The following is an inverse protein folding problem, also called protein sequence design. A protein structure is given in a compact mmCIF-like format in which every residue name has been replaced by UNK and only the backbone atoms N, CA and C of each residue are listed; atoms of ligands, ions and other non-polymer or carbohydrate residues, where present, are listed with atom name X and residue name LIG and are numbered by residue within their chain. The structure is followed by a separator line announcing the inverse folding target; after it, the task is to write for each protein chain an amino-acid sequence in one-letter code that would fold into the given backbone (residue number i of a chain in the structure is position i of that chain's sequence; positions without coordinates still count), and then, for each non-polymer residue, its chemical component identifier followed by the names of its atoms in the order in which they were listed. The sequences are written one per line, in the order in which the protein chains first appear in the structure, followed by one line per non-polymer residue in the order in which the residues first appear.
data_IF_875142113387
#
_entry.id   IF_875142113387
#
_cell.length_a   1.000
_cell.length_b   1.000
_cell.length_c   1.000
_cell.angle_alpha   90.00
_cell.angle_beta   90.00
_cell.angle_gamma   90.00
#
_symmetry.space_group_name_H-M   'P 1'
#
loop_
_entity.id
_entity.type
_entity.pdbx_description
1 polymer ?
#
# COMPACT_ATOMS: atom_id res chain seq x y z
N UNK A 1 22.30 47.54 12.55
CA UNK A 1 22.32 45.88 11.92
C UNK A 1 23.03 44.51 12.62
N UNK A 2 23.45 44.75 13.61
CA UNK A 2 23.81 43.43 14.83
C UNK A 2 22.18 43.54 15.66
N UNK A 3 21.01 44.39 15.71
CA UNK A 3 20.26 44.19 16.57
C UNK A 3 19.32 44.05 15.73
N UNK A 4 19.08 44.14 14.44
CA UNK A 4 18.18 43.29 13.60
C UNK A 4 18.77 42.36 13.64
N UNK A 5 19.85 41.79 13.28
CA UNK A 5 20.22 40.01 13.30
C UNK A 5 19.79 39.23 14.35
N UNK A 6 19.97 40.08 15.69
CA UNK A 6 20.00 39.82 16.86
C UNK A 6 18.24 39.33 17.08
N UNK A 7 17.22 40.40 16.84
CA UNK A 7 16.00 39.94 16.90
C UNK A 7 15.69 38.89 15.54
N UNK A 8 15.69 39.08 14.41
CA UNK A 8 15.48 37.68 13.60
C UNK A 8 15.73 36.71 14.01
N UNK A 9 17.14 36.23 14.54
CA UNK A 9 17.64 34.93 15.50
C UNK A 9 17.08 34.88 16.43
N UNK A 10 16.66 35.25 17.19
CA UNK A 10 15.10 35.16 18.57
C UNK A 10 14.02 34.94 18.14
N UNK A 11 13.87 35.29 16.90
CA UNK A 11 12.37 34.76 16.44
C UNK A 11 12.56 33.54 15.65
N UNK A 12 13.44 33.37 14.94
CA UNK A 12 13.63 32.31 14.11
C UNK A 12 13.86 30.57 15.32
N UNK A 13 14.59 30.55 16.04
CA UNK A 13 15.40 29.85 17.20
C UNK A 13 13.89 28.88 17.30
N UNK A 14 12.86 29.37 18.06
CA UNK A 14 11.56 28.59 18.48
C UNK A 14 11.49 27.64 16.91
N UNK A 15 11.42 28.17 16.00
CA UNK A 15 11.01 27.89 14.90
C UNK A 15 12.18 26.28 14.32
N UNK A 16 13.21 26.83 14.32
CA UNK A 16 14.28 25.80 14.27
C UNK A 16 14.13 24.57 15.23
N UNK A 17 14.14 24.86 16.45
CA UNK A 17 13.75 23.71 17.16
C UNK A 17 12.07 23.23 17.21
N UNK A 18 11.53 23.72 17.11
CA UNK A 18 10.27 22.60 16.70
C UNK A 18 10.54 22.00 15.34
N UNK A 19 10.99 22.38 14.24
CA UNK A 19 11.84 21.68 13.09
C UNK A 19 12.60 20.98 13.19
N UNK A 20 13.70 20.93 14.08
CA UNK A 20 14.82 20.03 14.41
C UNK A 20 13.56 18.40 15.07
N UNK A 21 13.11 19.11 16.07
CA UNK A 21 12.25 17.84 17.06
C UNK A 21 11.16 17.41 16.18
N UNK A 22 10.97 17.81 15.27
CA UNK A 22 9.64 16.70 14.01
C UNK A 22 11.00 16.20 13.09
N UNK A 23 11.81 16.74 12.80
CA UNK A 23 12.93 15.68 12.27
C UNK A 23 13.52 14.61 12.92
N UNK A 24 13.79 15.02 14.20
CA UNK A 24 14.35 13.48 15.35
C UNK A 24 12.95 12.70 15.00
N UNK A 25 11.76 12.87 15.85
CA UNK A 25 10.82 12.27 15.75
C UNK A 25 10.22 11.48 14.55
N UNK A 26 10.54 11.74 13.26
CA UNK A 26 10.35 11.49 11.96
C UNK A 26 11.89 10.26 12.27
N UNK A 27 12.90 10.39 12.41
CA UNK A 27 14.04 9.67 12.00
C UNK A 27 14.10 8.51 13.09
N UNK A 28 13.00 8.61 14.31
CA UNK A 28 14.04 8.10 15.55
C UNK A 28 12.15 7.18 16.11
N UNK A 29 11.19 7.68 15.65
CA UNK A 29 10.19 6.88 15.93
C UNK A 29 9.78 5.81 14.36
N UNK A 30 9.85 5.03 15.27
CA UNK A 30 9.29 3.52 13.77
C UNK A 30 7.67 3.61 13.48
N UNK A 31 7.68 3.55 12.57
CA UNK A 31 6.73 3.28 11.71
C UNK A 31 6.64 2.14 10.98
N UNK A 32 5.20 1.63 10.28
CA UNK A 32 5.12 0.58 9.05
C UNK A 32 6.50 0.83 8.05
N UNK A 33 6.88 1.66 7.70
CA UNK A 33 7.40 2.06 6.61
C UNK A 33 8.96 1.21 6.67
N UNK A 34 9.72 1.76 8.04
CA UNK A 34 10.98 1.15 8.85
C UNK A 34 11.07 -0.15 9.44
N UNK A 35 9.71 -0.16 9.91
CA UNK A 35 9.27 -1.46 10.46
C UNK A 35 9.12 -2.67 9.37
N UNK A 36 8.56 -2.73 8.19
CA UNK A 36 8.15 -3.46 7.13
C UNK A 36 9.84 -3.38 6.43
N UNK A 37 10.26 -2.22 6.47
CA UNK A 37 11.79 -2.20 5.82
C UNK A 37 12.80 -3.15 6.64
N UNK A 38 12.68 -3.34 7.78
CA UNK A 38 13.55 -4.02 8.89
C UNK A 38 12.75 -5.56 8.67
N UNK A 39 11.84 -5.85 8.95
CA UNK A 39 11.27 -7.60 8.62
C UNK A 39 11.56 -7.72 7.74
N UNK A 40 11.59 -7.50 6.38
CA UNK A 40 11.47 -7.65 4.89
C UNK A 40 13.22 -8.08 5.12
N UNK A 41 13.81 -7.18 5.17
CA UNK A 41 15.45 -7.86 5.16
C UNK A 41 15.93 -8.15 6.16
N UNK A 42 15.56 -8.66 6.92
CA UNK A 42 15.73 -9.75 8.49
C UNK A 42 15.14 -11.58 7.73
N UNK A 43 13.97 -11.58 6.85
CA UNK A 43 13.57 -12.78 6.53
C UNK A 43 13.88 -13.17 5.23
N UNK A 44 14.04 -12.41 4.56
CA UNK A 44 14.44 -12.34 3.01
C UNK A 44 14.77 -14.04 2.55
N UNK A 45 15.02 -14.73 3.39
CA UNK A 45 15.41 -15.82 2.65
C UNK A 45 14.26 -17.18 2.98
N UNK A 46 13.41 -16.78 4.16
CA UNK A 46 12.62 -17.41 4.47
C UNK A 46 11.02 -17.15 3.83
N UNK A 47 10.84 -16.46 2.25
CA UNK A 47 9.47 -15.65 2.18
C UNK A 47 9.82 -16.96 0.91
N UNK A 48 8.10 -17.34 0.76
CA UNK A 48 7.93 -18.04 -0.66
C UNK A 48 6.72 -17.47 -1.37
N UNK A 49 5.84 -16.30 -0.41
CA UNK A 49 5.00 -15.50 -0.84
C UNK A 49 5.36 -14.15 -0.52
N UNK A 50 5.24 -13.19 -1.44
CA UNK A 50 4.99 -11.34 -1.30
C UNK A 50 3.74 -10.87 -1.73
N UNK A 51 3.59 -10.33 -0.93
CA UNK A 51 1.98 -9.45 -1.39
C UNK A 51 2.35 -7.76 -1.67
N UNK A 52 1.72 -7.37 -2.25
CA UNK A 52 2.22 -5.95 -3.05
C UNK A 52 0.56 -5.26 -3.29
N UNK A 53 0.97 -4.27 -3.31
CA UNK A 53 -0.40 -3.22 -3.43
C UNK A 53 -0.92 -2.38 -2.25
N UNK A 54 -2.24 -2.11 -2.06
CA UNK A 54 -2.34 -0.89 -1.38
C UNK A 54 -3.23 -1.27 -0.06
N UNK A 55 -3.74 -0.68 0.41
CA UNK A 55 -4.62 -0.86 2.01
C UNK A 55 -5.68 -1.99 1.64
N UNK A 56 -5.87 -2.30 0.63
CA UNK A 56 -6.92 -3.50 0.11
C UNK A 56 -6.10 -4.39 0.47
N UNK A 57 -4.75 -4.82 0.08
CA UNK A 57 -4.20 -6.47 0.33
C UNK A 57 -3.02 -6.08 1.85
N UNK A 58 -3.09 -4.73 2.19
CA UNK A 58 -2.39 -4.43 3.27
C UNK A 58 -3.44 -4.88 4.55
N UNK A 59 -4.82 -4.68 4.76
CA UNK A 59 -5.44 -4.94 5.28
C UNK A 59 -6.58 -6.69 5.21
N UNK A 60 -6.44 -6.87 3.87
CA UNK A 60 -7.05 -7.95 3.40
C UNK A 60 -6.73 -9.30 3.59
N UNK A 61 -5.49 -8.69 2.97
CA UNK A 61 -4.11 -10.33 3.08
C UNK A 61 -3.66 -10.64 4.41
N UNK A 62 -4.04 -11.33 5.25
CA UNK A 62 -3.31 -11.63 6.67
C UNK A 62 -2.34 -13.52 6.43
N UNK A 63 -0.77 -12.78 6.27
CA UNK A 63 0.10 -14.31 5.83
C UNK A 63 -0.02 -15.34 7.07
N UNK A 64 -1.16 -15.37 8.31
CA UNK A 64 -1.11 -16.41 9.46
C UNK A 64 -1.83 -17.13 8.32
N UNK A 65 -2.92 -16.64 7.56
CA UNK A 65 -3.84 -18.12 7.02
C UNK A 65 -3.31 -18.42 6.06
N UNK A 66 -2.19 -18.43 5.64
CA UNK A 66 -1.58 -18.54 4.30
C UNK A 66 -1.02 -19.94 4.62
N UNK A 67 -0.23 -21.20 3.72
CA UNK A 67 0.19 -22.39 3.76
C UNK A 67 1.78 -21.90 3.99
N UNK A 68 2.11 -21.12 2.80
CA UNK A 68 3.37 -20.95 2.43
C UNK A 68 3.67 -19.40 3.03
N UNK A 69 5.63 -19.37 3.31
CA UNK A 69 6.03 -18.03 3.91
C UNK A 69 5.46 -17.06 3.63
N UNK A 70 4.56 -15.89 3.82
CA UNK A 70 3.99 -15.14 3.24
C UNK A 70 4.65 -14.24 3.98
N UNK A 71 4.91 -12.79 3.26
CA UNK A 71 5.27 -11.43 3.72
C UNK A 71 4.67 -10.70 3.13
N UNK A 72 3.94 -9.64 3.60
CA UNK A 72 3.13 -8.37 3.38
C UNK A 72 3.75 -7.58 3.13
N UNK A 73 4.37 -6.94 2.39
CA UNK A 73 4.88 -5.44 1.54
C UNK A 73 4.04 -4.37 1.21
N UNK A 74 2.69 -4.78 1.10
CA UNK A 74 1.69 -4.10 0.98
C UNK A 74 1.23 -2.36 1.87
N UNK A 75 1.15 -1.05 1.73
CA UNK A 75 0.86 -0.16 2.78
C UNK A 75 0.02 0.47 2.19
N UNK A 76 -0.78 1.42 3.29
CA UNK A 76 -1.73 2.28 2.87
C UNK A 76 -1.39 3.10 1.58
N UNK A 77 -2.24 3.25 0.77
CA UNK A 77 -1.90 4.40 -0.70
C UNK A 77 -1.36 4.04 -1.18
N UNK A 78 -0.06 2.60 -1.36
CA UNK A 78 0.78 2.56 -2.10
C UNK A 78 0.25 2.24 -3.50
N UNK A 79 1.16 2.54 -4.10
CA UNK A 79 0.88 2.36 -5.87
C UNK A 79 1.44 1.26 -6.78
N UNK A 80 1.43 1.63 -7.78
CA UNK A 80 1.58 0.66 -8.76
C UNK A 80 3.22 0.83 -8.81
N UNK A 81 3.33 1.98 -8.95
CA UNK A 81 4.77 3.08 -9.17
C UNK A 81 6.09 2.43 -8.18
N UNK A 82 5.01 2.17 -6.82
CA UNK A 82 5.96 2.35 -5.67
C UNK A 82 5.70 0.37 -5.28
N UNK A 83 4.98 -0.54 -5.96
CA UNK A 83 4.98 -1.77 -5.88
C UNK A 83 5.97 -2.51 -6.85
N UNK A 84 6.25 -1.84 -7.63
CA UNK A 84 7.56 -1.78 -8.91
C UNK A 84 8.62 -1.59 -8.33
N UNK A 85 9.04 -0.42 -7.64
CA UNK A 85 10.21 -0.28 -7.24
C UNK A 85 10.72 -1.12 -6.06
N UNK A 86 9.54 -1.31 -5.28
CA UNK A 86 9.89 -2.54 -4.20
C UNK A 86 9.77 -3.83 -4.41
N UNK A 87 9.04 -4.00 -5.58
CA UNK A 87 9.70 -5.43 -6.14
C UNK A 87 11.65 -5.40 -7.01
N UNK A 88 11.09 -4.42 -7.30
CA UNK A 88 13.20 -4.72 -7.98
C UNK A 88 13.82 -3.99 -6.99
N UNK A 89 13.76 -3.77 -6.03
CA UNK A 89 14.79 -3.67 -4.82
C UNK A 89 14.78 -5.35 -4.43
N UNK A 90 13.88 -5.85 -3.82
CA UNK A 90 13.78 -7.26 -3.07
C UNK A 90 14.03 -8.45 -4.13
N UNK A 91 13.37 -8.21 -5.15
CA UNK A 91 13.38 -9.75 -6.30
C UNK A 91 14.35 -10.48 -6.29
N UNK A 92 15.68 -9.83 -5.97
CA UNK A 92 17.19 -10.58 -6.54
C UNK A 92 17.41 -11.42 -5.42
N UNK A 93 17.01 -10.92 -4.07
CA UNK A 93 17.20 -11.12 -2.81
C UNK A 93 16.12 -12.33 -2.32
N UNK A 94 15.36 -12.64 -2.90
CA UNK A 94 14.31 -13.33 -2.29
C UNK A 94 14.45 -15.35 -3.28
N UNK A 95 15.83 -15.59 -2.73
CA UNK A 95 15.68 -16.85 -3.41
C UNK A 95 14.62 -18.26 -3.37
N UNK A 96 13.89 -17.96 -2.46
CA UNK A 96 12.61 -19.10 -1.87
C UNK A 96 11.10 -18.34 -2.62
N UNK A 97 11.27 -17.14 -3.16
CA UNK A 97 9.78 -16.90 -3.69
C UNK A 97 8.87 -17.53 -5.00
N UNK A 98 8.18 -17.77 -4.81
CA UNK A 98 6.95 -18.96 -5.58
C UNK A 98 6.32 -18.11 -5.98
N UNK A 99 5.32 -17.69 -5.04
CA UNK A 99 4.40 -16.31 -5.73
C UNK A 99 4.69 -15.22 -5.45
N UNK A 100 3.90 -14.02 -6.25
CA UNK A 100 3.79 -12.79 -6.37
C UNK A 100 2.53 -12.60 -6.37
N UNK A 101 1.60 -11.59 -5.18
CA UNK A 101 0.71 -11.18 -4.99
C UNK A 101 0.69 -9.59 -5.21
N UNK A 102 -0.65 -9.61 -6.69
CA UNK A 102 -0.89 -8.39 -7.09
C UNK A 102 -2.29 -7.74 -7.23
N UNK A 103 -2.74 -6.85 -6.07
CA UNK A 103 -4.12 -6.51 -6.53
C UNK A 103 -3.94 -5.28 -7.30
N UNK A 104 -5.03 -5.78 -8.10
CA UNK A 104 -5.75 -4.64 -9.29
C UNK A 104 -7.26 -3.99 -8.51
N UNK A 105 -7.00 -2.64 -7.96
CA UNK A 105 -8.20 -2.29 -7.47
C UNK A 105 -8.73 -1.44 -8.73
N UNK A 106 -9.98 -0.67 -8.04
CA UNK A 106 -10.74 -0.02 -9.03
C UNK A 106 -9.51 1.69 -9.57
N UNK A 107 -9.23 2.10 -8.36
CA UNK A 107 -7.73 2.48 -8.81
C UNK A 107 -6.53 2.49 -9.17
N UNK A 108 -6.46 1.52 -9.60
CA UNK A 108 -4.83 0.74 -9.64
C UNK A 108 -4.20 0.71 -10.93
N UNK A 109 -5.27 1.18 -11.98
CA UNK A 109 -4.68 1.21 -13.29
C UNK A 109 -4.43 2.27 -13.67
N UNK A 110 -5.72 3.55 -13.33
CA UNK A 110 -5.47 4.63 -13.82
C UNK A 110 -4.81 5.68 -13.12
N UNK A 111 -4.34 5.05 -11.82
CA UNK A 111 -3.39 6.37 -11.04
C UNK A 111 -2.19 6.81 -11.43
N UNK A 112 -2.35 7.62 -11.87
CA UNK A 112 -0.93 8.72 -11.98
C UNK A 112 0.25 8.69 -10.85
N UNK A 113 1.53 8.78 -11.48
CA UNK A 113 2.18 9.26 -10.85
C UNK A 113 2.68 10.83 -10.07
N UNK A 114 3.31 10.55 -9.05
CA UNK A 114 3.37 11.54 -8.28
C UNK A 114 1.37 12.91 -7.61
N UNK A 115 0.95 12.06 -7.42
CA UNK A 115 -0.60 12.36 -7.46
C UNK A 115 -0.42 12.46 -5.69
N UNK A 116 -1.53 12.86 -5.08
CA UNK A 116 -2.01 13.28 -3.63
C UNK A 116 -1.29 12.21 -2.39
N UNK A 117 -1.53 10.74 -3.43
CA UNK A 117 -1.07 9.63 -2.35
C UNK A 117 0.51 9.66 -2.63
N UNK A 118 1.38 10.11 -3.28
CA UNK A 118 2.33 10.02 -3.12
C UNK A 118 3.24 11.52 -2.66
N UNK A 119 3.04 12.49 -2.95
CA UNK A 119 3.51 13.61 -2.81
C UNK A 119 4.40 13.87 -1.65
N UNK A 120 3.90 13.16 -0.34
CA UNK A 120 5.15 13.16 0.85
C UNK A 120 5.02 11.53 1.10
N UNK A 121 4.67 10.91 0.84
CA UNK A 121 4.80 8.89 0.94
C UNK A 121 6.22 8.74 -0.14
N UNK A 122 6.26 9.50 -1.01
CA UNK A 122 8.00 9.22 -1.71
C UNK A 122 8.79 9.30 -1.14
N UNK A 123 9.28 10.45 0.04
CA UNK A 123 9.82 10.54 0.43
C UNK A 123 10.26 9.60 2.43
N UNK A 124 9.32 8.97 2.64
CA UNK A 124 9.71 7.71 3.38
C UNK A 124 10.02 6.91 3.06
N UNK A 125 9.48 6.25 1.63
CA UNK A 125 9.43 5.08 0.51
C UNK A 125 11.42 5.17 0.62
N UNK A 126 11.96 6.61 0.30
CA UNK A 126 13.71 6.94 -0.33
C UNK A 126 14.11 7.15 0.93
N UNK A 127 13.57 7.56 2.35
CA UNK A 127 14.21 7.62 3.90
C UNK A 127 14.46 6.77 4.27
N UNK A 128 13.38 6.03 4.64
CA UNK A 128 13.03 4.43 5.67
C UNK A 128 13.05 3.55 5.14
N UNK A 129 12.60 3.28 3.96
CA UNK A 129 13.02 1.78 3.27
C UNK A 129 14.31 1.64 2.39
N UNK A 130 14.64 2.97 2.04
CA UNK A 130 15.92 3.09 1.10
C UNK A 130 15.57 2.88 0.13
N UNK A 131 14.43 3.30 -0.67
CA UNK A 131 14.40 3.14 -1.92
C UNK A 131 15.01 4.56 -2.98
N UNK A 132 15.38 3.66 -4.01
CA UNK A 132 15.85 4.93 -5.06
C UNK A 132 14.35 5.60 -5.70
N UNK A 133 13.84 6.88 -5.24
CA UNK A 133 12.92 6.89 -6.05
C UNK A 133 13.14 8.32 -7.25
N UNK A 134 12.71 8.06 -8.03
CA UNK A 134 13.00 8.92 -9.21
C UNK A 134 12.69 10.05 -9.05
N UNK A 135 10.84 10.40 -8.59
CA UNK A 135 10.02 11.12 -8.07
C UNK A 135 10.60 12.19 -7.55
N UNK A 136 12.06 12.27 -6.78
CA UNK A 136 12.67 13.01 -5.46
C UNK A 136 13.54 13.56 -6.40
N UNK A 137 13.45 15.37 -6.93
CA UNK A 137 14.94 15.39 -7.36
C UNK A 137 15.67 15.75 -6.29
N UNK A 138 16.99 15.70 -6.93
CA UNK A 138 18.46 15.79 -5.92
C UNK A 138 18.26 17.21 -5.13
N UNK A 139 18.00 18.30 -5.99
CA UNK A 139 17.74 19.19 -4.73
C UNK A 139 16.65 19.80 -4.67
N UNK A 140 15.24 18.61 -4.47
CA UNK A 140 14.43 19.04 -3.59
C UNK A 140 14.58 19.18 -1.83
N UNK A 141 14.28 19.87 -1.02
CA UNK A 141 14.62 20.31 0.43
C UNK A 141 13.94 19.10 1.42
N UNK A 142 13.00 18.67 0.60
CA UNK A 142 12.26 17.08 1.31
C UNK A 142 12.91 15.87 1.41
N UNK A 143 13.86 15.75 0.50
CA UNK A 143 14.85 14.61 0.64
C UNK A 143 15.34 14.58 1.73
N UNK A 144 16.34 15.89 2.17
CA UNK A 144 16.89 15.91 3.51
C UNK A 144 16.60 16.05 4.64
N UNK A 145 15.17 16.25 4.55
CA UNK A 145 14.28 17.14 6.05
C UNK A 145 12.81 16.26 5.57
N UNK A 146 12.14 15.10 6.59
CA UNK A 146 11.76 14.55 6.31
C UNK A 146 9.92 15.23 7.31
N UNK A 147 10.67 16.27 8.48
CA UNK A 147 10.03 17.47 9.10
C UNK A 147 9.48 18.38 8.17
N UNK A 148 10.22 18.25 6.52
CA UNK A 148 9.31 19.71 5.67
C UNK A 148 8.14 18.58 4.55
N UNK A 149 8.12 17.83 4.95
CA UNK A 149 7.23 16.83 3.70
C UNK A 149 5.82 16.95 4.47
N UNK A 150 5.24 16.57 5.34
CA UNK A 150 3.97 17.14 6.00
C UNK A 150 3.87 18.64 6.24
N UNK A 151 2.58 19.28 6.16
CA UNK A 151 2.21 19.79 6.96
C UNK A 151 2.33 19.82 8.72
N UNK A 152 2.39 20.96 9.24
CA UNK A 152 2.77 20.74 11.09
C UNK A 152 1.53 20.19 11.68
N UNK A 153 0.37 20.37 11.31
CA UNK A 153 -1.24 19.72 12.11
C UNK A 153 -1.26 18.11 11.65
N UNK A 154 -0.61 17.70 10.46
CA UNK A 154 -0.63 16.00 10.49
C UNK A 154 1.07 15.66 11.10
N UNK A 155 1.61 16.57 11.11
CA UNK A 155 2.74 16.00 12.01
C UNK A 155 2.62 16.15 13.36
N UNK A 156 2.12 17.26 14.17
CA UNK A 156 1.73 16.87 15.75
C UNK A 156 0.66 16.02 15.83
N UNK A 157 -0.44 15.97 15.22
CA UNK A 157 -1.32 14.59 15.23
C UNK A 157 -0.60 13.24 14.73
N UNK A 158 0.12 13.37 14.09
CA UNK A 158 0.99 12.03 14.43
C UNK A 158 1.88 11.86 15.49
N UNK A 159 2.33 12.80 16.44
CA UNK A 159 2.92 12.78 17.34
C UNK A 159 2.14 12.45 18.72
N UNK A 160 1.04 13.02 18.75
CA UNK A 160 -0.75 12.98 19.54
C UNK A 160 -0.71 11.53 19.56
N UNK A 161 -0.95 10.57 18.18
CA UNK A 161 -1.13 9.54 17.85
C UNK A 161 -0.26 8.56 18.63
N UNK A 162 1.03 8.85 18.64
CA UNK A 162 2.44 8.27 19.17
C UNK A 162 2.11 8.14 20.29
N UNK A 163 2.09 9.11 20.95
CA UNK A 163 1.93 9.47 22.46
C UNK A 163 0.83 8.47 23.21
N UNK A 164 -0.36 8.41 22.82
CA UNK A 164 -1.41 7.85 22.86
C UNK A 164 -1.15 6.58 22.94
N UNK A 165 -0.76 5.78 21.45
CA UNK A 165 -0.78 4.04 21.59
C UNK A 165 0.90 3.55 21.64
N UNK A 166 1.89 4.55 21.58
CA UNK A 166 3.15 3.90 22.39
C UNK A 166 3.68 3.40 21.05
N UNK A 167 3.26 3.46 20.14
CA UNK A 167 3.71 2.75 18.86
C UNK A 167 3.28 3.50 17.55
N UNK A 168 4.33 4.21 15.94
CA UNK A 168 3.39 4.18 15.10
C UNK A 168 3.32 3.33 13.96
N UNK A 169 3.48 1.96 14.51
CA UNK A 169 3.36 0.55 13.48
C UNK A 169 1.76 0.19 13.79
N UNK A 170 1.07 0.13 12.74
CA UNK A 170 0.02 -0.55 12.41
C UNK A 170 -0.09 -2.06 11.80
N UNK A 171 1.22 -2.68 11.57
CA UNK A 171 1.22 -3.99 11.40
C UNK A 171 1.95 -4.99 12.27
N UNK A 172 1.51 -6.47 11.89
CA UNK A 172 2.49 -7.24 12.75
C UNK A 172 3.87 -7.72 12.31
N UNK A 173 4.64 -8.52 12.08
CA UNK A 173 5.68 -9.18 11.70
C UNK A 173 5.67 -9.46 10.31
N UNK A 174 4.78 -10.41 9.76
CA UNK A 174 4.51 -10.42 8.24
C UNK A 174 3.82 -9.42 7.55
N UNK A 175 3.81 -8.17 8.36
CA UNK A 175 3.29 -6.57 7.64
C UNK A 175 1.74 -7.29 7.20
N UNK A 176 0.98 -7.77 8.01
CA UNK A 176 -0.62 -7.41 7.93
C UNK A 176 -0.83 -6.43 9.13
N UNK A 177 -1.76 -5.46 8.21
CA UNK A 177 -2.56 -4.69 8.89
C UNK A 177 -3.61 -4.61 10.04
N UNK A 178 -3.25 -4.77 11.32
CA UNK A 178 -4.53 -5.37 12.34
C UNK A 178 -5.14 -4.54 12.80
N UNK A 179 -5.19 -3.16 12.22
CA UNK A 179 -5.94 -2.32 13.36
C UNK A 179 -7.61 -1.94 12.66
N UNK A 180 -8.18 -3.01 11.73
CA UNK A 180 -9.93 -2.84 10.99
C UNK A 180 -10.14 -3.99 11.79
N UNK A 181 -11.04 -3.87 13.28
CA UNK A 181 -11.20 -5.03 13.99
C UNK A 181 -13.19 -5.16 14.05
N UNK A 182 -13.65 -4.28 13.24
CA UNK A 182 -14.90 -3.93 13.01
C UNK A 182 -15.83 -3.31 12.13
N UNK A 183 -16.78 -3.83 12.25
CA UNK A 183 -17.74 -2.95 11.12
C UNK A 183 -18.58 -1.62 11.26
N UNK A 184 -18.43 -0.80 10.29
CA UNK A 184 -19.36 0.44 10.38
C UNK A 184 -20.83 0.12 10.45
N UNK A 185 -21.77 0.76 10.99
CA UNK A 185 -23.19 0.09 10.57
C UNK A 185 -23.53 0.25 9.28
N UNK A 186 -25.09 0.02 9.62
CA UNK A 186 -25.36 -0.27 8.01
C UNK A 186 -25.51 1.02 7.18
N UNK A 187 -26.28 2.05 7.64
CA UNK A 187 -26.38 3.44 7.60
C UNK A 187 -25.13 4.41 7.14
N UNK A 188 -23.76 3.87 8.02
CA UNK A 188 -22.89 4.35 7.41
C UNK A 188 -22.10 3.76 6.29
N UNK A 189 -22.51 2.42 6.46
CA UNK A 189 -21.79 1.73 4.98
C UNK A 189 -22.41 2.04 3.91
N UNK A 190 -24.28 2.57 3.79
CA UNK A 190 -24.13 3.08 2.80
C UNK A 190 -23.71 4.40 2.20
N UNK A 191 -23.80 4.82 3.18
CA UNK A 191 -22.52 6.53 3.19
C UNK A 191 -21.64 6.73 2.53
N UNK A 192 -20.73 5.70 2.81
CA UNK A 192 -19.37 5.43 2.75
C UNK A 192 -18.97 4.94 1.33
N UNK A 193 -20.24 3.85 1.03
CA UNK A 193 -20.20 3.34 -0.21
C UNK A 193 -20.07 4.45 -1.77
N UNK A 194 -21.50 5.32 -1.51
CA UNK A 194 -21.21 6.43 -2.18
C UNK A 194 -20.04 7.44 -2.27
N UNK A 195 -19.81 7.57 -1.03
CA UNK A 195 -18.66 8.60 -0.64
C UNK A 195 -16.96 8.19 -1.52
N UNK A 196 -16.72 6.86 -1.09
CA UNK A 196 -15.63 6.51 -1.77
C UNK A 196 -15.49 6.26 -2.73
N UNK A 197 -16.28 6.01 -3.53
CA UNK A 197 -16.58 5.85 -4.72
C UNK A 197 -16.70 6.70 -6.05
N UNK A 198 -17.28 8.16 -5.15
CA UNK A 198 -16.75 9.75 -5.58
C UNK A 198 -15.73 9.78 -5.72
N UNK A 199 -14.55 9.48 -4.60
CA UNK A 199 -13.53 9.67 -4.24
C UNK A 199 -12.26 9.06 -5.02
N UNK A 200 -12.86 7.65 -5.40
CA UNK A 200 -12.15 6.96 -6.34
C UNK A 200 -11.85 7.19 -7.47
N UNK A 201 -13.31 7.86 -8.37
CA UNK A 201 -13.36 8.42 -9.85
C UNK A 201 -12.54 8.82 -9.96
N UNK A 202 -11.47 8.89 -10.50
CA UNK A 202 -10.29 10.09 -11.41
C UNK A 202 -10.62 10.70 -12.75
N UNK A 203 -11.77 9.91 -13.57
CA UNK A 203 -11.98 10.28 -14.91
C UNK A 203 -11.06 9.40 -15.64
N UNK A 204 -9.96 9.11 -15.41
CA UNK A 204 -8.90 8.45 -16.46
C UNK A 204 -9.03 6.95 -16.79
N UNK A 205 -9.02 6.60 -17.85
CA UNK A 205 -9.01 5.48 -18.45
C UNK A 205 -7.76 4.92 -19.14
N UNK A 206 -6.76 6.08 -18.62
CA UNK A 206 -5.49 5.19 -19.24
C UNK A 206 -4.91 4.23 -18.26
N UNK A 207 -4.63 3.20 -19.08
CA UNK A 207 -3.98 2.32 -18.18
C UNK A 207 -2.48 1.91 -18.47
N UNK A 208 -2.11 2.58 -19.32
CA UNK A 208 -0.89 1.89 -20.28
C UNK A 208 -0.01 1.38 -19.85
N UNK A 209 0.45 3.01 -18.81
CA UNK A 209 1.82 2.83 -17.77
C UNK A 209 1.45 2.03 -16.81
N UNK A 210 0.56 1.74 -15.72
CA UNK A 210 0.46 0.59 -15.30
C UNK A 210 0.16 -0.68 -15.43
N UNK A 211 -0.38 -1.08 -16.42
CA UNK A 211 -0.57 -2.60 -17.22
C UNK A 211 0.96 -2.59 -17.03
N UNK A 212 1.86 -1.77 -18.27
CA UNK A 212 3.15 -2.22 -18.30
C UNK A 212 4.16 -2.56 -17.39
N UNK A 213 4.17 -1.68 -16.21
CA UNK A 213 4.54 -1.79 -14.86
C UNK A 213 4.54 -3.47 -14.21
N UNK A 214 2.80 -3.75 -14.03
CA UNK A 214 2.74 -4.89 -14.07
C UNK A 214 3.09 -6.15 -14.91
N UNK A 215 2.86 -5.79 -16.42
CA UNK A 215 3.71 -6.92 -17.19
C UNK A 215 5.17 -7.07 -17.11
N UNK A 216 6.19 -5.98 -16.98
CA UNK A 216 7.14 -6.05 -16.52
C UNK A 216 7.78 -7.08 -15.16
N UNK A 217 6.82 -6.73 -14.43
CA UNK A 217 6.95 -8.04 -12.94
C UNK A 217 6.79 -8.86 -13.62
N UNK A 218 5.43 -9.42 -14.30
CA UNK A 218 5.12 -10.44 -14.69
C UNK A 218 6.17 -11.16 -15.65
N UNK A 219 6.86 -10.82 -16.33
CA UNK A 219 7.76 -10.93 -17.17
C UNK A 219 8.92 -11.62 -16.62
N UNK A 220 9.70 -11.11 -15.45
CA UNK A 220 10.93 -10.88 -14.33
C UNK A 220 10.51 -11.96 -13.35
N UNK A 221 9.18 -12.40 -12.91
CA UNK A 221 8.68 -13.39 -12.28
C UNK A 221 8.92 -14.95 -13.31
N UNK A 222 8.21 -14.68 -14.46
CA UNK A 222 8.67 -16.08 -15.50
C UNK A 222 9.96 -16.01 -15.63
N UNK A 223 10.76 -15.22 -16.22
CA UNK A 223 12.33 -15.85 -15.95
C UNK A 223 12.87 -16.42 -14.35
N UNK A 224 12.28 -16.10 -13.21
CA UNK A 224 12.59 -17.00 -12.03
C UNK A 224 12.03 -17.86 -11.80
N UNK A 225 10.62 -18.51 -12.70
CA UNK A 225 9.74 -19.19 -12.09
C UNK A 225 8.41 -18.78 -11.28
N UNK A 226 8.71 -17.87 -10.95
CA UNK A 226 7.77 -17.44 -9.74
C UNK A 226 6.27 -17.13 -10.31
N UNK A 227 5.07 -17.80 -10.14
CA UNK A 227 3.59 -17.40 -9.92
C UNK A 227 3.17 -16.33 -9.88
N UNK A 228 2.56 -15.45 -10.46
CA UNK A 228 1.66 -14.30 -10.14
C UNK A 228 0.12 -14.62 -9.97
N UNK A 229 -0.50 -14.02 -8.69
CA UNK A 229 -1.83 -13.88 -8.95
C UNK A 229 -1.81 -12.35 -9.06
N UNK A 230 -2.68 -12.18 -10.35
CA UNK A 230 -3.66 -11.23 -9.66
C UNK A 230 -5.02 -10.49 -9.15
N UNK A 231 -4.92 -10.59 -8.29
CA UNK A 231 -6.12 -10.38 -7.15
C UNK A 231 -7.45 -8.99 -7.93
N UNK A 232 -8.56 -9.05 -7.58
CA UNK A 232 -9.40 -8.34 -7.03
C UNK A 232 -9.49 -8.45 -6.02
N UNK A 233 -9.54 -7.87 -5.25
CA UNK A 233 -10.50 -7.72 -3.61
C UNK A 233 -11.44 -7.55 -3.25
N UNK A 234 -11.96 -7.96 -2.37
CA UNK A 234 -13.41 -8.12 -2.30
C UNK A 234 -13.82 -6.73 -1.39
N UNK A 235 -14.91 -6.06 -1.99
CA UNK A 235 -15.61 -4.77 -1.63
C UNK A 235 -16.91 -5.50 -1.31
N UNK A 236 -17.40 -4.08 -0.52
CA UNK A 236 -18.96 -4.27 -0.01
C UNK A 236 -19.62 -3.86 -1.98
N UNK A 237 -20.93 -4.98 -1.63
CA UNK A 237 -21.63 -4.75 -3.40
C UNK A 237 -22.15 -3.42 -3.72
N UNK A 238 -22.52 -2.57 -2.19
CA UNK A 238 -22.93 -1.40 -2.44
C UNK A 238 -22.14 -0.47 -3.35
N UNK A 239 -20.48 -0.05 -2.78
CA UNK A 239 -19.85 0.76 -3.40
C UNK A 239 -19.40 0.65 -4.74
N UNK A 240 -19.79 -1.00 -5.43
CA UNK A 240 -19.50 -1.44 -6.59
C UNK A 240 -20.74 -0.46 -7.67
N UNK A 241 -21.60 -1.04 -7.03
CA UNK A 241 -23.01 -0.34 -7.67
C UNK A 241 -22.35 1.76 -7.91
N UNK A 242 -21.79 2.06 -7.31
CA UNK A 242 -21.69 3.17 -7.58
C UNK A 242 -20.24 3.76 -8.42
N UNK A 243 -19.68 2.44 -8.65
CA UNK A 243 -18.40 3.18 -9.78
C UNK A 243 -19.21 2.92 -11.20
N UNK A 244 -17.98 3.61 -11.84
CA UNK A 244 -18.04 3.92 -13.34
C UNK A 244 -18.07 2.10 -14.14
N UNK A 245 -18.92 1.67 -14.43
CA UNK A 245 -19.00 0.45 -15.37
C UNK A 245 -18.49 0.31 -16.55
N UNK A 246 -18.06 1.34 -17.08
CA UNK A 246 -17.20 0.91 -17.88
C UNK A 246 -15.37 1.17 -17.76
N UNK A 247 -15.48 1.65 -16.81
CA UNK A 247 -13.78 1.70 -15.97
C UNK A 247 -13.73 -0.09 -15.54
N UNK A 248 -14.86 -0.33 -14.82
CA UNK A 248 -14.69 -1.68 -14.20
C UNK A 248 -14.21 -2.49 -15.18
N UNK A 249 -15.61 -2.25 -16.39
CA UNK A 249 -15.45 -3.87 -17.60
C UNK A 249 -13.72 -3.70 -17.92
N UNK A 250 -13.15 -2.10 -18.25
CA UNK A 250 -11.91 -1.91 -19.00
C UNK A 250 -10.58 -3.00 -18.02
N UNK A 251 -11.47 -2.73 -16.38
CA UNK A 251 -9.86 -3.31 -15.22
C UNK A 251 -10.07 -4.87 -15.64
N UNK A 252 -11.11 -5.33 -15.75
CA UNK A 252 -11.80 -7.01 -15.99
C UNK A 252 -11.07 -7.16 -17.02
N UNK A 253 -11.35 -6.59 -18.29
CA UNK A 253 -10.36 -7.02 -19.33
C UNK A 253 -9.03 -6.57 -19.71
N UNK A 254 -8.63 -5.90 -18.95
CA UNK A 254 -6.90 -5.72 -18.62
C UNK A 254 -6.35 -6.61 -17.85
N UNK A 255 -7.11 -6.96 -17.02
CA UNK A 255 -6.50 -8.36 -15.95
C UNK A 255 -6.77 -9.63 -15.98
N UNK A 256 -8.12 -9.97 -17.23
CA UNK A 256 -8.13 -11.09 -18.15
C UNK A 256 -7.20 -11.38 -19.77
N UNK A 257 -6.78 -10.33 -19.91
CA UNK A 257 -5.67 -9.70 -21.03
C UNK A 257 -4.30 -10.33 -20.55
N UNK A 258 -3.61 -9.70 -18.97
CA UNK A 258 -2.08 -10.14 -18.83
C UNK A 258 -2.35 -11.34 -18.43
N UNK A 259 -3.25 -12.10 -17.61
CA UNK A 259 -3.51 -13.50 -17.42
C UNK A 259 -3.83 -14.42 -18.77
N UNK A 260 -4.57 -14.38 -19.68
CA UNK A 260 -4.36 -14.97 -20.66
C UNK A 260 -3.11 -15.00 -21.65
N UNK A 261 -2.47 -13.91 -21.67
CA UNK A 261 -1.14 -13.34 -22.93
C UNK A 261 0.16 -14.10 -21.91
N UNK A 262 0.00 -14.41 -20.60
CA UNK A 262 1.10 -14.96 -19.79
C UNK A 262 1.04 -16.35 -18.97
N UNK A 263 1.71 -17.34 -18.86
CA UNK A 263 1.21 -18.63 -18.46
C UNK A 263 1.70 -18.38 -17.06
N UNK A 264 2.84 -17.41 -16.46
CA UNK A 264 2.62 -17.72 -15.02
C UNK A 264 1.88 -17.11 -14.14
N UNK A 265 0.67 -16.69 -15.00
CA UNK A 265 -0.23 -15.52 -14.38
C UNK A 265 -1.84 -16.26 -13.84
N UNK A 266 -2.06 -16.01 -12.78
CA UNK A 266 -3.52 -16.46 -12.27
C UNK A 266 -4.39 -15.45 -11.76
N UNK A 267 -5.20 -14.98 -12.60
CA UNK A 267 -6.45 -14.03 -12.01
C UNK A 267 -7.50 -14.38 -10.93
N UNK A 268 -7.34 -14.22 -9.97
CA UNK A 268 -8.10 -14.41 -9.31
C UNK A 268 -9.17 -13.14 -8.34
N UNK A 269 -10.21 -13.16 -9.19
CA UNK A 269 -11.27 -12.18 -8.46
C UNK A 269 -12.31 -12.65 -7.71
N UNK A 270 -12.23 -11.99 -6.77
CA UNK A 270 -13.08 -12.11 -5.38
C UNK A 270 -13.89 -10.79 -5.16
N UNK A 271 -13.89 -9.82 -6.16
CA UNK A 271 -14.36 -8.25 -5.86
C UNK A 271 -16.01 -8.23 -5.96
N UNK A 272 -16.98 -9.31 -6.75
CA UNK A 272 -17.70 -9.83 -6.28
C UNK A 272 -18.40 -11.07 -5.78
N UNK A 273 -17.02 -11.66 -4.80
CA UNK A 273 -17.68 -13.02 -4.54
C UNK A 273 -18.64 -13.20 -3.33
N UNK A 274 -19.71 -13.43 -3.19
CA UNK A 274 -20.83 -14.16 -2.85
C UNK A 274 -20.31 -14.38 -1.25
N UNK A 275 -19.20 -15.26 -1.00
CA UNK A 275 -19.27 -15.60 0.36
C UNK A 275 -18.88 -14.13 1.17
N UNK A 276 -19.00 -13.27 0.71
CA UNK A 276 -18.33 -11.92 1.45
C UNK A 276 -19.63 -11.29 2.28
N UNK A 277 -19.48 -11.36 3.20
CA UNK A 277 -21.18 -10.19 4.30
C UNK A 277 -20.56 -9.34 4.56
N UNK A 278 -21.96 -8.29 5.41
CA UNK A 278 -21.62 -7.24 5.87
C UNK A 278 -20.42 -7.23 6.84
N UNK A 279 -20.79 -8.01 7.35
CA UNK A 279 -19.71 -8.43 8.56
C UNK A 279 -17.89 -8.74 8.36
N UNK A 280 -17.87 -8.75 7.34
CA UNK A 280 -16.33 -9.20 7.03
C UNK A 280 -15.50 -7.46 6.70
N UNK A 281 -16.78 -6.80 6.61
CA UNK A 281 -15.90 -5.81 5.91
C UNK A 281 -15.58 -4.45 7.19
N UNK A 282 -14.73 -3.71 6.72
CA UNK A 282 -14.99 -2.37 8.14
C UNK A 282 -15.70 -1.15 7.39
N UNK A 283 -15.26 -0.95 6.34
CA UNK A 283 -16.18 0.03 5.33
C UNK A 283 -16.33 -0.12 4.13
N UNK A 284 -16.82 0.44 3.32
CA UNK A 284 -17.40 0.43 1.78
C UNK A 284 -16.39 -0.22 1.03
N UNK A 285 -15.02 -0.19 1.36
CA UNK A 285 -13.78 -1.30 0.47
C UNK A 285 -12.68 -1.83 0.92
N UNK A 286 -12.79 -1.62 2.42
CA UNK A 286 -11.79 -2.54 3.06
C UNK A 286 -12.41 -3.75 3.70
N UNK A 287 -11.99 -5.14 4.20
CA UNK A 287 -12.50 -5.92 4.91
C UNK A 287 -11.57 -5.77 5.92
N UNK A 288 -12.52 -6.28 7.09
CA UNK A 288 -12.05 -6.36 8.78
C UNK A 288 -10.79 -8.00 8.87
N UNK A 289 -10.77 -7.76 10.06
CA UNK A 289 -10.08 -9.10 10.22
C UNK A 289 -10.58 -10.07 10.36
N UNK A 290 -12.24 -10.08 10.28
CA UNK A 290 -12.50 -11.49 10.08
C UNK A 290 -12.87 -11.97 8.19
N UNK A 291 -13.08 -10.91 7.24
CA UNK A 291 -12.75 -10.64 6.43
C UNK A 291 -11.49 -10.96 5.83
N UNK A 292 -10.60 -10.46 6.39
CA UNK A 292 -8.96 -11.06 5.70
C UNK A 292 -8.82 -12.06 5.77
N UNK A 293 -9.13 -13.01 7.11
CA UNK A 293 -9.01 -14.38 7.51
C UNK A 293 -9.26 -14.98 6.24
N UNK A 294 -11.03 -14.62 6.00
CA UNK A 294 -11.76 -15.27 4.63
C UNK A 294 -11.36 -14.80 3.93
N UNK A 295 -10.47 -13.51 2.88
CA UNK A 295 -10.03 -13.37 1.70
C UNK A 295 -8.64 -14.34 1.86
N UNK A 296 -7.71 -14.45 3.15
CA UNK A 296 -6.84 -15.37 3.02
C UNK A 296 -7.07 -16.84 2.91
N UNK A 297 -7.99 -17.15 3.31
CA UNK A 297 -8.30 -18.64 3.03
C UNK A 297 -8.40 -19.13 1.48
N UNK A 298 -9.12 -17.77 0.59
CA UNK A 298 -9.79 -18.35 -0.74
C UNK A 298 -8.13 -18.30 -1.63
N UNK A 299 -7.81 -17.34 -1.03
CA UNK A 299 -6.21 -16.63 -1.57
C UNK A 299 -5.53 -18.09 -1.52
N UNK A 300 -5.36 -18.65 -0.32
CA UNK A 300 -4.31 -19.48 -0.04
C UNK A 300 -4.92 -21.12 -1.13
N UNK A 301 -6.36 -21.46 -1.11
CA UNK A 301 -6.56 -22.40 -2.39
C UNK A 301 -5.81 -22.61 -3.86
N UNK A 302 -5.03 -21.38 -4.10
CA UNK A 302 -4.01 -21.07 -5.02
C UNK A 302 -2.97 -21.04 -4.99
N UNK A 303 -2.60 -21.43 -3.99
CA UNK A 303 -1.26 -21.76 -3.32
C UNK A 303 -0.26 -23.10 -2.91
N UNK A 304 0.17 -23.39 -3.75
CA UNK A 304 0.81 -24.89 -4.00
C UNK A 304 1.90 -25.30 -3.17
N UNK A 305 1.92 -25.70 -2.08
CA UNK A 305 3.59 -26.39 -1.98
C UNK A 305 4.23 -27.64 -3.00
N UNK A 306 4.78 -27.01 -4.23
CA UNK A 306 5.89 -27.66 -4.82
C UNK A 306 7.17 -27.80 -3.99
#
# INVERSE_FOLDING_TARGET
MKKLLTHISLFLIPIVVVWMLAEVFYRSVPNNYTYKHEQISNNMDDIEVLVLGDSHTFFGINPEWLSLKTYNLSNVSQTIYFDKLLFEKHIDHLPHLKYLIISVEYTTLSQADNTQEDIWRKYFYEAQMDLKVPLIAWYDPKKYSLALTRKFDKTFKTFLDYQREGSLIGCDEKGWGNTYLSTVDSLEMAYLSKVVARKHEDGSMDFKQNTERIQNMITFCEQKNIQVLLVNMPVYPDYLDHLNPEKLLKIDKTCDDLAKTNPNVTRVDLSRDSRFQLQDFHDADHLNAQGAKKCSLLINAYLHAY
#
